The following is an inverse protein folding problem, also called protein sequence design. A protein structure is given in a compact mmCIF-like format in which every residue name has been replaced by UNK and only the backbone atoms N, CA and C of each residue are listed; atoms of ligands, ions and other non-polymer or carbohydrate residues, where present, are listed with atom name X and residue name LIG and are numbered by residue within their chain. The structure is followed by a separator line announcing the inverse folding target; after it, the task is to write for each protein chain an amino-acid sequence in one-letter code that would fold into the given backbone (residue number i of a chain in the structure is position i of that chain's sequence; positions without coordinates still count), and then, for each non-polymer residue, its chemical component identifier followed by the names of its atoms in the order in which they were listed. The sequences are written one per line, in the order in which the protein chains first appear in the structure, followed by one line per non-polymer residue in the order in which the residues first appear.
data_IF_141259262302
#
_entry.id   IF_141259262302
#
_cell.length_a   1.000
_cell.length_b   1.000
_cell.length_c   1.000
_cell.angle_alpha   90.00
_cell.angle_beta   90.00
_cell.angle_gamma   90.00
#
_symmetry.space_group_name_H-M   'P 1'
#
loop_
_entity.id
_entity.type
_entity.pdbx_description
1 polymer ?
#
# COMPACT_ATOMS: atom_id res chain seq x y z
N UNK A 1 -13.62 22.18 -4.51
CA UNK A 1 -14.36 21.51 -3.91
C UNK A 1 -13.71 20.21 -4.11
N UNK A 2 -13.25 19.04 -3.29
CA UNK A 2 -13.06 18.03 -3.33
C UNK A 2 -13.86 16.74 -4.33
N UNK A 3 -13.66 16.27 -5.45
CA UNK A 3 -14.19 15.40 -6.48
C UNK A 3 -14.76 14.92 -6.01
N UNK A 4 -15.97 14.51 -6.68
CA UNK A 4 -16.80 13.34 -5.86
C UNK A 4 -15.67 11.56 -5.59
N UNK A 5 -14.73 11.53 -6.70
CA UNK A 5 -13.92 10.83 -6.41
C UNK A 5 -12.92 10.62 -5.53
N UNK A 6 -12.72 12.00 -4.97
CA UNK A 6 -11.18 12.62 -3.55
C UNK A 6 -11.98 12.03 -2.24
N UNK A 7 -12.37 11.06 -2.14
CA UNK A 7 -12.90 10.27 -0.62
C UNK A 7 -11.99 9.85 0.26
N UNK A 8 -12.05 10.34 1.50
CA UNK A 8 -10.97 9.49 2.14
C UNK A 8 -11.39 7.88 2.67
N UNK A 9 -12.90 7.42 2.21
CA UNK A 9 -13.01 6.14 2.28
C UNK A 9 -12.86 5.80 1.25
N UNK A 10 -12.76 6.47 -0.22
CA UNK A 10 -12.27 6.26 -1.37
C UNK A 10 -11.10 5.57 -1.61
N UNK A 11 -10.48 6.76 -0.96
CA UNK A 11 -8.70 6.41 -0.90
C UNK A 11 -8.03 5.11 0.02
N UNK A 12 -8.70 5.28 1.10
CA UNK A 12 -8.53 3.50 1.77
C UNK A 12 -9.25 2.43 1.25
N UNK A 13 -10.43 2.26 0.56
CA UNK A 13 -10.65 1.47 -0.48
C UNK A 13 -9.76 1.11 -2.04
N UNK A 14 -9.30 2.31 -2.18
CA UNK A 14 -8.80 2.02 -3.29
C UNK A 14 -7.03 1.36 -2.49
N UNK A 15 -6.39 1.75 -1.19
CA UNK A 15 -5.51 1.64 -0.72
C UNK A 15 -5.59 0.10 -0.65
N UNK A 16 -6.49 -0.76 0.04
CA UNK A 16 -7.24 -2.17 0.47
C UNK A 16 -6.94 -3.05 -0.98
N UNK A 17 -7.57 -2.46 -2.28
CA UNK A 17 -7.17 -2.91 -3.22
C UNK A 17 -5.87 -3.39 -3.60
N UNK A 18 -5.28 -2.40 -3.59
CA UNK A 18 -3.54 -2.72 -3.68
C UNK A 18 -2.83 -3.19 -2.88
N UNK A 19 -3.48 -3.16 -1.43
CA UNK A 19 -2.80 -4.28 -0.43
C UNK A 19 -2.99 -5.67 -1.10
N UNK A 20 -4.66 -5.68 -1.39
CA UNK A 20 -5.11 -7.64 -2.00
C UNK A 20 -4.09 -7.49 -2.91
N UNK A 21 -3.67 -6.90 -4.17
CA UNK A 21 -3.03 -7.18 -5.24
C UNK A 21 -1.92 -7.63 -5.11
N UNK A 22 -1.13 -6.91 -3.99
CA UNK A 22 -0.15 -6.97 -3.12
C UNK A 22 0.31 -8.44 -2.76
N UNK A 23 -0.86 -9.06 -2.04
CA UNK A 23 -0.29 -9.86 -1.25
C UNK A 23 -1.08 -11.46 -1.97
N UNK A 24 -1.59 -11.25 -3.32
CA UNK A 24 -1.59 -12.17 -4.13
C UNK A 24 -0.54 -11.99 -4.77
N UNK A 25 0.59 -11.48 -5.32
CA UNK A 25 1.77 -11.59 -5.51
C UNK A 25 2.59 -12.07 -4.46
N UNK A 26 2.52 -12.47 -3.18
CA UNK A 26 3.02 -12.75 -2.58
C UNK A 26 2.89 -14.29 -2.16
N UNK A 27 3.52 -14.32 -3.60
CA UNK A 27 3.52 -16.18 -3.70
C UNK A 27 4.86 -17.08 -4.89
N UNK A 28 5.33 -18.10 -4.40
CA UNK A 28 6.49 -18.57 -5.24
C UNK A 28 6.22 -18.63 -6.60
N UNK A 29 5.09 -19.11 -6.96
CA UNK A 29 4.23 -19.32 -8.30
C UNK A 29 4.10 -18.17 -9.13
N UNK A 30 3.83 -16.73 -8.72
CA UNK A 30 4.05 -15.47 -9.18
C UNK A 30 5.62 -14.77 -9.29
N UNK A 31 6.56 -15.11 -8.62
CA UNK A 31 7.83 -15.44 -8.71
C UNK A 31 8.33 -15.89 -9.96
N UNK A 32 8.25 -17.08 -9.90
CA UNK A 32 8.62 -18.06 -11.01
C UNK A 32 8.31 -17.74 -12.57
N UNK A 33 6.90 -17.16 -12.10
CA UNK A 33 5.88 -16.74 -13.50
C UNK A 33 6.76 -15.30 -14.35
N UNK A 34 7.36 -14.49 -13.32
CA UNK A 34 7.87 -13.42 -13.78
C UNK A 34 9.25 -13.60 -14.18
N UNK A 35 10.01 -14.49 -13.41
CA UNK A 35 11.20 -15.39 -13.99
C UNK A 35 11.21 -15.71 -15.16
N UNK A 36 10.09 -16.53 -15.75
CA UNK A 36 10.04 -17.27 -16.77
C UNK A 36 9.82 -16.29 -18.05
N UNK A 37 8.93 -15.44 -17.27
CA UNK A 37 8.39 -14.49 -18.54
C UNK A 37 9.37 -13.64 -19.20
N UNK A 38 10.51 -13.08 -18.04
CA UNK A 38 11.81 -12.32 -18.26
C UNK A 38 12.57 -12.92 -19.20
N UNK A 39 12.87 -14.48 -18.95
CA UNK A 39 14.00 -15.40 -19.73
C UNK A 39 13.29 -15.65 -21.31
N UNK A 40 11.80 -15.80 -21.16
CA UNK A 40 11.39 -16.09 -22.26
C UNK A 40 11.70 -13.92 -23.62
N UNK A 41 11.44 -13.31 -22.18
CA UNK A 41 11.83 -11.39 -23.15
C UNK A 41 13.31 -11.79 -23.54
N UNK A 42 13.76 -11.95 -22.37
CA UNK A 42 15.79 -12.18 -23.02
C UNK A 42 15.69 -12.65 -24.07
N UNK A 43 15.65 -14.12 -24.40
CA UNK A 43 15.56 -15.20 -25.73
C UNK A 43 14.80 -14.57 -26.84
N UNK A 44 13.96 -14.08 -26.88
CA UNK A 44 13.11 -13.23 -27.83
C UNK A 44 13.77 -11.76 -28.62
N UNK A 45 14.15 -11.21 -27.23
CA UNK A 45 14.87 -9.95 -27.86
C UNK A 45 16.71 -10.36 -28.06
N UNK A 46 16.86 -11.44 -27.76
CA UNK A 46 18.50 -11.77 -28.33
C UNK A 46 19.08 -10.42 -27.16
N UNK A 47 18.44 -10.30 -25.87
CA UNK A 47 19.37 -9.75 -24.86
C UNK A 47 20.32 -10.51 -24.15
N UNK A 48 20.97 -9.91 -23.34
CA UNK A 48 22.34 -10.70 -22.29
C UNK A 48 20.88 -10.94 -21.41
N UNK A 49 21.50 -12.21 -20.77
CA UNK A 49 20.60 -12.34 -19.37
C UNK A 49 21.16 -11.58 -18.17
N UNK A 50 20.25 -11.55 -17.12
CA UNK A 50 20.59 -10.93 -16.16
C UNK A 50 21.62 -11.59 -15.23
N UNK A 51 22.60 -10.82 -14.83
CA UNK A 51 23.95 -11.76 -14.14
C UNK A 51 23.69 -11.14 -12.80
N UNK A 52 23.83 -11.94 -11.95
CA UNK A 52 24.12 -12.24 -10.75
C UNK A 52 24.94 -10.74 -10.10
N UNK A 53 25.13 -10.07 -9.49
CA UNK A 53 25.53 -8.75 -8.83
C UNK A 53 26.71 -9.68 -8.18
N UNK A 54 27.83 -9.10 -8.76
CA UNK A 54 29.07 -9.38 -7.81
C UNK A 54 28.70 -8.98 -6.40
N UNK A 55 28.86 -9.88 -5.34
CA UNK A 55 29.08 -10.45 -4.10
C UNK A 55 30.45 -9.55 -4.07
N UNK A 56 30.26 -8.26 -2.86
CA UNK A 56 32.17 -7.95 -2.48
C UNK A 56 32.38 -8.97 -1.58
N UNK A 57 33.59 -9.65 -1.43
CA UNK A 57 34.08 -10.36 -0.50
C UNK A 57 34.20 -9.86 1.05
N UNK A 58 33.94 -9.93 1.96
CA UNK A 58 34.47 -9.74 3.41
C UNK A 58 35.42 -9.52 3.65
N UNK A 59 36.31 -8.86 4.05
CA UNK A 59 37.65 -8.07 4.15
C UNK A 59 37.99 -9.32 5.40
N UNK A 60 39.25 -10.39 4.66
CA UNK A 60 39.80 -11.18 5.74
C UNK A 60 39.84 -10.90 7.29
N UNK A 61 40.23 -9.47 7.25
CA UNK A 61 40.82 -9.24 8.78
C UNK A 61 38.89 -9.45 9.86
N UNK A 62 37.97 -9.16 9.03
CA UNK A 62 36.09 -9.38 9.88
C UNK A 62 35.90 -10.94 9.55
N UNK A 63 36.03 -11.68 8.52
CA UNK A 63 35.95 -13.02 8.37
C UNK A 63 36.36 -14.22 9.23
N UNK A 64 35.64 -14.23 10.56
CA UNK A 64 35.91 -15.04 11.39
C UNK A 64 35.89 -16.42 11.00
N UNK A 65 35.90 -16.67 9.97
CA UNK A 65 35.48 -18.32 8.80
C UNK A 65 34.41 -18.84 9.83
N UNK A 66 33.67 -18.31 10.52
CA UNK A 66 32.51 -19.04 11.17
C UNK A 66 31.24 -19.48 10.49
N UNK A 67 31.00 -18.94 9.21
CA UNK A 67 30.03 -19.39 8.34
C UNK A 67 30.63 -18.85 6.68
N UNK A 68 30.32 -19.76 6.25
CA UNK A 68 30.30 -19.27 4.68
C UNK A 68 29.19 -18.51 4.12
N UNK A 69 29.91 -17.42 3.55
CA UNK A 69 29.19 -16.26 3.24
C UNK A 69 28.35 -16.93 2.41
N UNK A 70 26.99 -16.27 2.47
CA UNK A 70 26.11 -16.85 1.24
C UNK A 70 26.35 -16.03 -0.31
N UNK A 71 26.37 -17.24 -1.27
CA UNK A 71 26.97 -17.04 -2.72
C UNK A 71 25.50 -17.63 -3.41
N UNK A 72 24.84 -16.84 -4.11
CA UNK A 72 23.67 -17.53 -5.04
C UNK A 72 24.59 -17.93 -6.17
N UNK A 73 23.57 -19.00 -6.23
CA UNK A 73 24.06 -20.11 -7.54
C UNK A 73 23.57 -19.99 -8.77
N UNK A 74 22.15 -19.24 -8.59
CA UNK A 74 21.12 -19.11 -9.71
C UNK A 74 20.47 -17.23 -9.52
N UNK A 75 20.35 -16.88 -9.96
CA UNK A 75 19.25 -15.51 -10.68
C UNK A 75 18.35 -15.88 -9.88
N UNK A 76 17.96 -16.47 -10.01
CA UNK A 76 16.65 -16.81 -9.07
C UNK A 76 16.96 -17.07 -7.23
N UNK A 77 18.28 -17.92 -6.84
CA UNK A 77 18.32 -17.97 -5.59
C UNK A 77 18.84 -16.13 -5.17
N UNK A 78 19.25 -15.52 -6.28
CA UNK A 78 19.98 -13.94 -5.90
C UNK A 78 18.75 -13.00 -5.89
N UNK A 79 17.73 -12.96 -6.59
CA UNK A 79 16.33 -12.15 -6.78
C UNK A 79 15.37 -12.86 -5.96
N UNK A 80 15.25 -14.24 -5.39
CA UNK A 80 13.95 -14.78 -4.53
C UNK A 80 13.74 -13.58 -3.46
N UNK A 81 14.52 -13.66 -2.18
CA UNK A 81 14.77 -12.98 -1.15
C UNK A 81 14.27 -11.30 -1.27
N UNK A 82 14.84 -10.94 -2.42
CA UNK A 82 14.74 -9.17 -2.94
C UNK A 82 12.94 -9.13 -3.20
N UNK A 83 12.97 -9.93 -4.31
CA UNK A 83 11.27 -9.90 -4.31
C UNK A 83 10.20 -9.77 -3.31
N UNK A 84 10.95 -10.89 -2.22
CA UNK A 84 9.47 -11.23 -1.64
C UNK A 84 9.96 -9.95 -0.47
N UNK A 85 10.97 -9.20 0.20
CA UNK A 85 11.37 -8.12 0.53
C UNK A 85 10.83 -6.80 0.10
N UNK A 86 10.81 -6.73 -0.99
CA UNK A 86 10.25 -5.35 -1.73
C UNK A 86 8.60 -5.52 -1.50
N UNK A 87 7.96 -6.76 -1.37
CA UNK A 87 6.36 -6.92 -1.32
C UNK A 87 6.14 -6.23 -0.11
N UNK A 88 6.93 -7.55 1.24
CA UNK A 88 6.52 -7.16 2.29
C UNK A 88 6.86 -5.65 3.02
N UNK A 89 8.03 -5.12 2.33
CA UNK A 89 8.28 -3.68 2.96
C UNK A 89 7.06 -2.60 2.05
N UNK A 90 6.94 -2.96 0.97
CA UNK A 90 5.40 -2.25 0.22
C UNK A 90 4.24 -2.44 1.35
N UNK A 91 3.99 -3.58 1.55
CA UNK A 91 2.33 -4.46 2.44
C UNK A 91 2.53 -3.16 3.62
N UNK A 92 4.19 -3.43 4.26
CA UNK A 92 3.84 -2.76 5.59
C UNK A 92 4.15 -1.48 5.44
N UNK A 93 4.25 -0.61 4.70
CA UNK A 93 4.61 0.58 4.58
C UNK A 93 3.22 1.11 4.15
N UNK A 94 1.98 0.83 3.46
CA UNK A 94 1.07 0.66 2.73
C UNK A 94 0.10 0.55 4.36
N UNK A 95 0.84 -0.05 5.43
CA UNK A 95 -0.25 -0.24 6.54
C UNK A 95 -0.04 0.92 7.79
N UNK A 96 1.03 1.06 7.48
CA UNK A 96 2.11 2.19 8.49
C UNK A 96 1.30 3.51 8.27
N UNK A 97 1.12 4.29 6.71
CA UNK A 97 0.86 5.01 6.25
C UNK A 97 -0.20 5.44 6.61
N UNK A 98 -1.23 4.30 6.05
CA UNK A 98 -3.13 4.31 5.85
C UNK A 98 -3.87 3.81 6.83
N UNK A 99 -3.08 3.18 8.08
CA UNK A 99 -3.48 1.98 9.43
C UNK A 99 -3.32 3.38 10.03
N UNK A 100 -3.47 4.91 10.17
CA UNK A 100 -3.05 5.98 11.52
C UNK A 100 -4.51 6.42 11.87
N UNK A 101 -4.28 6.90 13.22
CA UNK A 101 -5.64 7.15 13.52
C UNK A 101 -5.95 8.63 13.34
N UNK A 102 -5.23 9.32 12.89
CA UNK A 102 -5.57 10.27 12.28
C UNK A 102 -6.41 10.73 10.78
N UNK A 103 -5.99 9.43 10.32
CA UNK A 103 -6.72 9.14 9.08
C UNK A 103 -7.92 8.64 9.77
N UNK A 104 -8.19 7.75 10.22
CA UNK A 104 -9.82 6.69 10.99
C UNK A 104 -9.88 8.30 11.84
N UNK A 105 -9.31 9.61 11.93
CA UNK A 105 -10.58 10.44 12.71
C UNK A 105 -11.01 10.97 11.43
N UNK A 106 -10.17 11.51 10.15
CA UNK A 106 -10.44 12.46 9.20
C UNK A 106 -11.77 11.14 8.34
N UNK A 107 -11.57 10.07 8.41
CA UNK A 107 -12.62 9.36 8.11
C UNK A 107 -14.01 9.88 8.58
N UNK A 108 -13.94 9.37 9.85
CA UNK A 108 -15.32 9.90 10.83
C UNK A 108 -15.77 10.70 10.42
N UNK A 109 -15.07 12.27 10.21
CA UNK A 109 -15.53 13.34 9.83
C UNK A 109 -16.12 13.36 8.58
N UNK A 110 -15.82 12.82 7.46
CA UNK A 110 -15.77 12.73 6.77
C UNK A 110 -17.75 12.14 6.50
N UNK A 111 -17.83 11.15 7.50
CA UNK A 111 -18.74 9.82 7.20
C UNK A 111 -19.89 11.47 7.65
N UNK A 112 -19.48 11.76 8.40
CA UNK A 112 -20.73 13.24 9.26
C UNK A 112 -20.96 14.17 8.04
N UNK A 113 -20.35 14.75 7.58
CA UNK A 113 -20.16 15.81 6.49
C UNK A 113 -21.00 15.37 5.22
N UNK A 114 -20.81 14.07 5.10
CA UNK A 114 -21.43 13.40 3.94
C UNK A 114 -22.86 12.26 4.37
N UNK A 115 -23.24 12.06 5.04
CA UNK A 115 -24.14 10.81 5.33
C UNK A 115 -24.53 11.83 7.42
N UNK A 116 -24.39 12.76 7.26
CA UNK A 116 -25.47 13.12 8.42
C UNK A 116 -25.26 12.45 9.61
N UNK A 117 -24.39 11.14 9.35
CA UNK A 117 -24.56 9.64 10.99
C UNK A 117 -23.34 10.20 11.63
N UNK A 118 -23.44 9.86 12.76
CA UNK A 118 -22.34 9.78 13.69
C UNK A 118 -21.80 11.11 14.55
N UNK A 119 -22.74 12.31 14.35
CA UNK A 119 -22.45 13.61 14.95
C UNK A 119 -22.31 13.63 16.44
N UNK A 120 -21.89 12.41 17.11
CA UNK A 120 -21.80 12.15 18.60
C UNK A 120 -20.16 11.68 18.65
N UNK A 121 -19.36 11.38 17.18
CA UNK A 121 -17.95 11.04 16.90
C UNK A 121 -17.41 12.25 17.26
N UNK A 122 -18.36 13.41 17.10
CA UNK A 122 -17.31 14.35 16.53
C UNK A 122 -17.73 15.57 17.96
N UNK A 123 -18.51 14.90 18.91
CA UNK A 123 -18.40 15.97 19.83
C UNK A 123 -17.16 15.80 21.02
N UNK A 124 -15.75 15.10 20.64
CA UNK A 124 -14.86 16.04 20.70
C UNK A 124 -13.83 16.77 20.66
N UNK A 125 -14.65 17.23 19.52
CA UNK A 125 -13.86 18.44 18.96
C UNK A 125 -14.45 20.01 19.56
N UNK A 126 -13.98 20.80 20.32
CA UNK A 126 -14.58 21.90 21.37
C UNK A 126 -14.37 22.94 19.93
N UNK A 127 -13.80 22.90 18.78
CA UNK A 127 -13.97 23.81 17.83
C UNK A 127 -15.31 23.66 16.88
N UNK A 128 -15.91 22.30 16.87
CA UNK A 128 -16.99 22.57 16.32
C UNK A 128 -18.72 22.45 17.18
N UNK A 129 -19.48 23.34 16.37
CA UNK A 129 -20.62 23.06 17.29
C UNK A 129 -21.36 22.47 16.52
N UNK A 130 -22.30 21.47 17.10
CA UNK A 130 -22.96 20.20 16.67
C UNK A 130 -24.43 20.56 15.81
N UNK A 131 -25.07 21.39 16.74
CA UNK A 131 -26.47 21.85 16.57
C UNK A 131 -26.25 23.04 15.31
N UNK A 132 -24.76 24.21 14.99
CA UNK A 132 -24.66 24.61 14.02
C UNK A 132 -24.66 23.79 12.81
N UNK A 133 -23.71 22.59 12.93
CA UNK A 133 -23.32 22.04 11.63
C UNK A 133 -24.59 20.92 10.99
N UNK A 134 -25.57 20.75 11.64
CA UNK A 134 -26.54 19.56 11.86
C UNK A 134 -27.41 21.02 10.82
N UNK A 135 -27.45 22.07 11.38
CA UNK A 135 -28.81 23.06 10.85
C UNK A 135 -28.12 23.25 9.26
N UNK A 136 -26.61 23.47 9.32
CA UNK A 136 -26.15 23.29 7.89
C UNK A 136 -25.85 22.61 7.28
N UNK A 137 -25.51 21.37 7.17
CA UNK A 137 -25.63 20.17 6.39
C UNK A 137 -27.03 19.69 6.30
N UNK A 138 -28.10 20.25 6.99
CA UNK A 138 -29.28 20.10 5.90
C UNK A 138 -29.95 21.15 5.45
N UNK A 139 -29.65 22.03 5.48
CA UNK A 139 -29.69 23.32 4.47
C UNK A 139 -28.86 22.80 3.14
N UNK A 140 -27.56 22.26 3.48
CA UNK A 140 -26.31 21.85 2.19
C UNK A 140 -27.50 20.90 1.48
N UNK A 141 -27.85 19.77 2.40
CA UNK A 141 -28.24 18.23 1.63
C UNK A 141 -29.50 18.92 0.70
N UNK A 142 -30.26 19.92 1.44
CA UNK A 142 -31.39 20.46 0.75
C UNK A 142 -31.29 21.01 -0.69
N UNK A 143 -30.08 21.31 -1.16
CA UNK A 143 -29.72 22.36 -2.09
C UNK A 143 -28.73 20.69 -3.17
N UNK A 144 -28.28 20.19 -2.51
CA UNK A 144 -27.57 19.16 -3.34
C UNK A 144 -27.76 17.60 -2.80
N UNK A 145 -28.30 17.04 -3.83
CA UNK A 145 -28.21 16.02 -3.70
C UNK A 145 -27.16 15.07 -4.24
N UNK A 146 -26.93 14.49 -2.45
CA UNK A 146 -25.28 13.69 -2.61
C UNK A 146 -26.20 11.93 -2.37
N UNK A 147 -25.65 11.27 -3.58
CA UNK A 147 -25.87 9.97 -3.57
C UNK A 147 -24.74 9.14 -3.21
N UNK A 148 -24.40 8.30 -1.96
CA UNK A 148 -23.34 7.42 -2.10
C UNK A 148 -23.91 5.79 -3.04
N UNK A 149 -22.54 5.29 -3.85
CA UNK A 149 -22.45 4.52 -4.45
C UNK A 149 -21.94 3.72 -3.39
N UNK A 150 -22.68 2.08 -3.33
CA UNK A 150 -22.56 0.97 -2.46
C UNK A 150 -21.05 0.29 -2.57
#
# INVERSE_FOLDING_TARGET
MQGRQETISGLLAAVNVAKSAILKLRGDESFNSLLDSNNYMTAKYHLNAIEVPQLQRIPKRIDDGAAESFHPATMGDYYWPQYFEVLDTVSVHLTQHFDQEGIQTNEKLEQVLLTDSGMDSIAQYKEIYPLLLKAQLTMLSSMFKYSLVP
#
